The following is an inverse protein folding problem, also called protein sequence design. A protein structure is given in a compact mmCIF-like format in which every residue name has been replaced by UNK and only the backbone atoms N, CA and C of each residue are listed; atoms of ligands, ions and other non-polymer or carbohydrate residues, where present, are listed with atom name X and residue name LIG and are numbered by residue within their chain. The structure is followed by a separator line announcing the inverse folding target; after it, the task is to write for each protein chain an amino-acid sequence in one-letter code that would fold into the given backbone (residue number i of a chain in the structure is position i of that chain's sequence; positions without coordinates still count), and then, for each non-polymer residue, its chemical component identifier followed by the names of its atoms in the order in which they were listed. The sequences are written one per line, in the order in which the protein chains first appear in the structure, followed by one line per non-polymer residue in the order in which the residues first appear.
data_IF_534395802676
#
_entry.id   IF_534395802676
#
_cell.length_a   1.000
_cell.length_b   1.000
_cell.length_c   1.000
_cell.angle_alpha   90.00
_cell.angle_beta   90.00
_cell.angle_gamma   90.00
#
_symmetry.space_group_name_H-M   'P 1'
#
loop_
_entity.id
_entity.type
_entity.pdbx_description
1 polymer ?
#
# COMPACT_ATOMS: atom_id res chain seq x y z
N UNK A 1 11.13 -8.38 -35.80
CA UNK A 1 10.26 -9.10 -34.88
C UNK A 1 9.51 -7.51 -34.17
N UNK A 2 8.00 -7.49 -33.57
CA UNK A 2 7.31 -6.66 -32.96
C UNK A 2 6.82 -7.50 -32.14
N UNK A 3 6.96 -6.79 -30.67
CA UNK A 3 6.53 -7.23 -29.08
C UNK A 3 4.98 -6.40 -28.84
N UNK A 4 4.07 -7.21 -28.34
CA UNK A 4 3.03 -6.83 -28.04
C UNK A 4 2.80 -6.67 -26.64
N UNK A 5 2.57 -4.95 -26.28
CA UNK A 5 2.01 -4.79 -25.04
C UNK A 5 0.86 -5.48 -24.67
N UNK A 6 0.88 -6.91 -23.63
CA UNK A 6 -0.61 -6.74 -23.14
C UNK A 6 -0.87 -6.45 -21.92
N UNK A 7 -0.50 -5.67 -21.04
CA UNK A 7 -0.96 -4.69 -19.83
C UNK A 7 0.35 -4.27 -19.28
N UNK A 8 -0.23 -2.74 -18.79
CA UNK A 8 0.47 -2.53 -18.00
C UNK A 8 0.35 -2.18 -16.61
N UNK A 9 1.33 -2.19 -15.64
CA UNK A 9 1.27 -1.99 -14.42
C UNK A 9 1.73 -0.54 -13.87
N UNK A 10 0.70 0.09 -13.21
CA UNK A 10 1.15 1.62 -12.78
C UNK A 10 1.15 1.23 -11.60
N UNK A 11 1.90 1.98 -10.65
CA UNK A 11 2.10 1.81 -9.33
C UNK A 11 2.39 2.96 -8.60
N UNK A 12 1.62 3.26 -7.46
CA UNK A 12 2.71 3.94 -6.62
C UNK A 12 2.44 3.50 -5.36
N UNK A 13 3.92 3.79 -4.67
CA UNK A 13 4.22 3.47 -3.22
C UNK A 13 4.58 4.82 -2.40
N UNK A 14 4.20 4.68 -1.19
CA UNK A 14 4.34 5.67 0.12
C UNK A 14 4.96 5.42 1.13
N UNK A 15 5.90 5.52 1.95
CA UNK A 15 5.93 4.87 3.31
C UNK A 15 5.96 6.10 4.09
N UNK A 16 5.23 5.86 5.20
CA UNK A 16 4.47 6.49 6.01
C UNK A 16 5.15 6.41 7.52
N UNK A 17 5.62 7.12 8.60
CA UNK A 17 5.97 7.01 10.09
C UNK A 17 4.42 6.73 10.80
N UNK A 18 4.03 5.77 11.54
CA UNK A 18 3.10 5.42 12.17
C UNK A 18 3.61 5.81 13.77
N UNK A 19 2.89 6.44 14.48
CA UNK A 19 2.23 6.64 15.93
C UNK A 19 2.76 5.10 17.21
N UNK A 20 3.07 5.26 17.72
CA UNK A 20 2.85 4.25 18.83
C UNK A 20 1.93 3.41 18.95
N UNK A 21 0.45 4.19 19.37
CA UNK A 21 -0.99 4.03 19.21
C UNK A 21 -1.78 3.45 17.87
N UNK A 22 -1.02 4.12 16.87
CA UNK A 22 -1.21 3.66 15.19
C UNK A 22 -0.66 2.14 15.37
N UNK A 23 0.24 2.03 15.76
CA UNK A 23 1.32 0.69 15.31
C UNK A 23 0.60 -0.69 16.00
N UNK A 24 0.44 -0.10 17.62
CA UNK A 24 -1.04 -1.19 18.39
C UNK A 24 -1.86 -1.19 18.03
N UNK A 25 -3.07 -0.53 17.46
CA UNK A 25 -4.08 -0.49 16.27
C UNK A 25 -3.89 -1.67 15.06
N UNK A 26 -2.99 -1.38 14.85
CA UNK A 26 -2.44 -2.27 13.83
C UNK A 26 -1.58 -4.11 14.05
N UNK A 27 -1.55 -4.23 15.47
CA UNK A 27 -1.21 -5.21 16.26
C UNK A 27 0.56 -5.35 15.74
N UNK A 28 1.14 -4.35 15.29
CA UNK A 28 2.21 -4.63 14.38
C UNK A 28 3.85 -3.55 15.26
N UNK A 29 4.66 -4.21 15.87
CA UNK A 29 5.99 -3.88 16.29
C UNK A 29 7.18 -2.96 15.40
N UNK A 30 6.05 -2.27 14.52
CA UNK A 30 6.54 -1.53 13.15
C UNK A 30 6.26 -0.17 13.29
N UNK A 31 7.45 1.03 13.05
CA UNK A 31 7.39 2.42 12.92
C UNK A 31 6.77 2.90 12.10
N UNK A 32 6.88 2.07 10.90
CA UNK A 32 5.89 2.88 9.62
C UNK A 32 5.35 1.93 9.05
N UNK A 33 4.65 2.11 7.92
CA UNK A 33 3.43 0.96 7.31
C UNK A 33 4.03 1.72 5.19
N UNK A 34 4.18 1.14 4.69
CA UNK A 34 4.10 0.79 3.42
C UNK A 34 2.67 0.95 2.73
N UNK A 35 2.01 1.71 2.22
CA UNK A 35 1.17 1.66 1.08
C UNK A 35 1.24 1.73 -0.09
N UNK A 36 1.20 0.73 -1.25
CA UNK A 36 0.80 0.53 -2.49
C UNK A 36 -0.16 0.51 -2.92
N UNK A 37 -0.32 1.97 -3.97
CA UNK A 37 -1.50 1.67 -5.09
C UNK A 37 -0.70 0.85 -6.12
N UNK A 38 -2.05 0.13 -7.22
CA UNK A 38 -1.62 -0.49 -8.10
C UNK A 38 -2.37 -0.88 -9.21
N UNK A 39 -2.35 -0.26 -10.53
CA UNK A 39 -3.52 -0.49 -11.38
C UNK A 39 -3.01 -1.70 -12.82
N UNK A 40 -3.44 -2.49 -13.19
CA UNK A 40 -3.26 -3.25 -14.19
C UNK A 40 -4.39 -2.48 -15.11
N UNK A 41 -3.80 -2.40 -16.34
CA UNK A 41 -4.68 -2.20 -17.17
C UNK A 41 -6.21 -2.92 -17.57
N UNK A 42 -5.97 -4.00 -17.12
CA UNK A 42 -7.01 -5.06 -17.58
C UNK A 42 -7.57 -5.53 -16.17
N UNK A 43 -7.73 -4.74 -14.67
CA UNK A 43 -8.19 -4.88 -13.46
C UNK A 43 -8.50 -3.43 -12.58
N UNK A 44 -8.95 -3.75 -11.98
CA UNK A 44 -9.43 -2.86 -11.35
C UNK A 44 -8.44 -2.19 -9.89
N UNK A 45 -8.07 -1.18 -9.57
CA UNK A 45 -7.06 -0.74 -9.03
C UNK A 45 -6.96 -1.07 -7.45
N UNK A 46 -5.94 -1.35 -7.00
CA UNK A 46 -6.10 -1.76 -5.73
C UNK A 46 -5.29 -1.13 -4.58
N UNK A 47 -4.91 -1.68 -3.64
CA UNK A 47 -4.25 -1.20 -2.77
C UNK A 47 -3.45 -2.38 -1.94
N UNK A 48 -2.31 -2.08 -1.83
CA UNK A 48 -1.74 -3.01 -0.90
C UNK A 48 -1.20 -2.25 0.17
N UNK A 49 -1.40 -2.54 2.01
CA UNK A 49 -0.85 -1.91 2.60
C UNK A 49 0.13 -2.83 3.71
N UNK A 50 1.73 -2.63 3.76
CA UNK A 50 2.40 -3.72 4.56
C UNK A 50 3.32 -3.32 5.88
N UNK A 51 3.76 -4.04 6.54
CA UNK A 51 4.74 -3.10 7.68
C UNK A 51 5.83 -4.03 7.63
N UNK A 52 6.99 -3.53 7.73
CA UNK A 52 8.39 -4.47 8.20
C UNK A 52 8.35 -5.46 8.93
N UNK A 53 8.42 -6.58 8.47
CA UNK A 53 8.70 -7.51 9.85
C UNK A 53 10.05 -8.09 9.88
N UNK A 54 10.26 -8.63 10.76
CA UNK A 54 11.79 -9.67 11.18
C UNK A 54 12.80 -8.23 10.42
N UNK A 55 13.72 -8.89 11.45
CA UNK A 55 15.77 -8.08 10.69
C UNK A 55 15.84 -8.14 9.37
N UNK A 56 15.05 -8.84 8.89
CA UNK A 56 15.55 -9.27 7.49
C UNK A 56 15.01 -8.48 6.33
N UNK A 57 13.70 -7.35 6.84
CA UNK A 57 13.22 -6.20 6.64
C UNK A 57 11.72 -7.00 5.34
N UNK A 58 11.70 -7.89 5.53
CA UNK A 58 10.11 -8.73 4.80
C UNK A 58 9.14 -7.71 5.07
N UNK A 59 8.28 -7.48 4.07
CA UNK A 59 7.23 -7.04 4.19
C UNK A 59 5.73 -7.48 4.31
N UNK A 60 5.26 -7.55 5.59
CA UNK A 60 4.08 -8.62 6.19
C UNK A 60 2.62 -7.59 5.83
N UNK A 61 1.98 -8.21 5.07
CA UNK A 61 0.67 -7.45 4.52
C UNK A 61 -0.42 -7.55 5.70
N UNK A 62 -0.65 -5.94 5.95
CA UNK A 62 -1.84 -5.77 7.07
C UNK A 62 -3.00 -5.95 6.78
N UNK A 63 -4.43 -6.81 7.31
CA UNK A 63 -5.22 -7.12 6.39
C UNK A 63 -6.19 -6.14 7.46
N UNK A 64 -5.77 -5.61 8.04
CA UNK A 64 -6.75 -4.72 9.26
C UNK A 64 -6.57 -3.49 8.51
N UNK A 65 -7.33 -2.12 9.07
CA UNK A 65 -7.78 -1.48 8.27
C UNK A 65 -8.52 -0.29 9.01
N UNK A 66 -7.69 0.24 9.83
CA UNK A 66 -8.84 1.03 11.01
C UNK A 66 -8.82 2.49 10.30
N UNK A 67 -9.89 3.28 10.63
CA UNK A 67 -10.40 4.62 10.08
C UNK A 67 -9.17 5.84 9.60
N UNK A 68 -8.15 5.66 10.59
CA UNK A 68 -7.17 6.69 9.77
C UNK A 68 -6.18 6.60 8.74
N UNK A 69 -6.13 4.58 8.68
CA UNK A 69 -5.47 4.02 7.35
C UNK A 69 -6.19 4.43 6.48
N UNK A 70 -7.59 4.27 5.85
CA UNK A 70 -8.33 4.10 5.13
C UNK A 70 -8.55 5.89 4.34
N UNK A 71 -8.13 6.90 5.83
CA UNK A 71 -8.27 8.29 5.54
C UNK A 71 -6.89 8.50 5.01
N UNK A 72 -5.91 7.86 5.62
CA UNK A 72 -4.36 7.86 4.60
C UNK A 72 -4.26 7.52 3.64
N UNK A 73 -4.94 6.18 2.73
CA UNK A 73 -5.18 5.50 1.65
C UNK A 73 -5.82 6.19 1.02
N UNK A 74 -7.18 7.36 1.24
CA UNK A 74 -7.70 7.94 0.02
C UNK A 74 -7.17 9.41 -0.24
N UNK A 75 -6.73 10.14 1.27
CA UNK A 75 -6.21 11.62 0.87
C UNK A 75 -5.08 11.68 -0.08
N UNK A 76 -3.69 10.81 0.02
CA UNK A 76 -2.54 10.37 -0.89
C UNK A 76 -2.79 9.67 -1.66
N UNK A 77 -3.74 9.27 -2.57
CA UNK A 77 -4.16 8.26 -3.50
C UNK A 77 -3.56 8.82 -4.85
N UNK A 78 -3.12 8.42 -6.05
CA UNK A 78 -2.56 9.04 -6.74
C UNK A 78 -4.07 9.11 -7.96
N UNK A 79 -4.15 10.63 -8.41
CA UNK A 79 -5.22 10.75 -9.06
C UNK A 79 -5.95 9.62 -10.09
N UNK A 80 -5.12 8.68 -10.42
CA UNK A 80 -5.60 7.69 -11.81
C UNK A 80 -6.63 6.23 -10.59
N UNK A 81 -6.21 6.56 -9.53
CA UNK A 81 -6.82 5.77 -8.24
C UNK A 81 -8.27 5.99 -7.98
N UNK A 82 -8.85 7.13 -7.93
CA UNK A 82 -10.43 7.64 -7.47
C UNK A 82 -11.08 7.17 -9.07
N UNK A 83 -10.64 6.56 -10.17
CA UNK A 83 -10.87 7.09 -11.57
C UNK A 83 -11.83 5.58 -11.73
#
# INVERSE_FOLDING_TARGET
MTCELLEALETSIKRYRVTPEQAAELNVEAETVTVTWQKLTSRAASVLVTVPAGEDGWAMPTPHRPGWLLTLITKDAPAWWLK
#
